data_IF_770633617940
#
_entry.id   IF_770633617940
#
_cell.length_a   1.000
_cell.length_b   1.000
_cell.length_c   1.000
_cell.angle_alpha   90.00
_cell.angle_beta   90.00
_cell.angle_gamma   90.00
#
_symmetry.space_group_name_H-M   'P 1'
#
loop_
_entity.id
_entity.type
_entity.pdbx_description
1 polymer ?
#
# COMPACT_ATOMS: atom_id res chain seq x y z
N UNK A 1 -5.64 -29.05 3.93
CA UNK A 1 -5.69 -28.79 2.81
C UNK A 1 -4.56 -27.83 2.55
N UNK A 2 -4.05 -27.65 2.30
CA UNK A 2 -3.19 -26.09 1.84
C UNK A 2 -2.58 -26.23 0.49
N UNK A 3 -3.06 -25.06 -0.17
CA UNK A 3 -2.56 -24.80 -1.57
C UNK A 3 -1.24 -24.94 -2.20
N UNK A 4 -0.54 -25.54 -2.76
CA UNK A 4 1.18 -25.67 -3.31
C UNK A 4 1.77 -24.52 -2.88
N UNK A 5 0.94 -23.29 -3.42
CA UNK A 5 0.92 -22.31 -3.31
C UNK A 5 1.61 -21.33 -2.56
N UNK A 6 0.51 -21.56 -1.90
CA UNK A 6 0.70 -20.77 -0.12
C UNK A 6 2.13 -21.54 0.55
N UNK A 7 2.30 -23.13 0.64
CA UNK A 7 3.25 -23.69 1.58
C UNK A 7 4.61 -23.07 0.99
N UNK A 8 4.56 -22.57 -0.94
CA UNK A 8 5.90 -21.97 -1.45
C UNK A 8 5.85 -20.61 -0.94
N UNK A 9 5.01 -19.76 -0.58
CA UNK A 9 5.09 -18.34 0.00
C UNK A 9 5.56 -18.42 1.44
N UNK A 10 5.02 -19.32 2.71
CA UNK A 10 4.98 -19.64 3.54
C UNK A 10 6.73 -20.01 3.71
N UNK A 11 7.34 -20.83 2.90
CA UNK A 11 8.39 -21.02 3.29
C UNK A 11 9.59 -19.81 2.94
N UNK A 12 9.14 -18.87 2.26
CA UNK A 12 10.12 -17.56 1.45
C UNK A 12 9.62 -16.51 1.88
N UNK A 13 8.79 -16.61 2.92
CA UNK A 13 7.74 -15.22 3.28
C UNK A 13 8.41 -14.82 5.08
N UNK A 14 9.40 -15.37 5.16
CA UNK A 14 9.72 -15.65 6.75
C UNK A 14 10.70 -14.49 7.44
N UNK A 15 11.18 -13.49 6.49
CA UNK A 15 12.34 -12.86 7.22
C UNK A 15 11.76 -11.85 8.20
N UNK A 16 10.78 -10.93 7.47
CA UNK A 16 10.64 -9.88 8.33
C UNK A 16 9.54 -10.81 9.34
N UNK A 17 8.28 -11.42 9.40
CA UNK A 17 8.19 -12.05 10.82
C UNK A 17 9.27 -12.76 11.62
N UNK A 18 10.05 -13.62 11.44
CA UNK A 18 11.52 -13.96 12.35
C UNK A 18 11.47 -13.03 12.91
N UNK A 19 12.29 -11.65 11.69
CA UNK A 19 13.14 -10.37 12.41
C UNK A 19 11.91 -9.74 13.31
N UNK A 20 10.81 -9.96 13.45
CA UNK A 20 9.98 -9.27 14.37
C UNK A 20 9.87 -9.85 15.65
N UNK A 21 9.91 -11.14 15.64
CA UNK A 21 9.36 -12.29 16.39
C UNK A 21 10.90 -12.81 17.27
N UNK A 22 12.22 -12.28 16.59
CA UNK A 22 12.99 -12.61 17.41
C UNK A 22 13.74 -11.48 18.21
N UNK A 23 13.05 -10.08 17.50
CA UNK A 23 12.88 -8.95 18.22
C UNK A 23 12.50 -9.09 19.30
N UNK A 24 10.99 -9.57 19.46
CA UNK A 24 10.64 -9.84 21.09
C UNK A 24 10.98 -10.52 21.70
N UNK A 25 11.51 -11.54 21.39
CA UNK A 25 12.77 -12.25 21.81
C UNK A 25 13.73 -12.09 22.81
N UNK A 26 14.29 -10.96 22.18
CA UNK A 26 15.75 -10.31 22.29
C UNK A 26 14.84 -8.86 23.69
N UNK A 27 13.88 -8.31 23.20
CA UNK A 27 13.08 -7.02 24.27
C UNK A 27 12.61 -8.00 25.59
N UNK A 28 12.41 -9.96 25.84
CA UNK A 28 12.07 -10.22 26.88
C UNK A 28 13.37 -10.97 27.35
N UNK A 29 14.48 -10.94 27.15
CA UNK A 29 15.36 -10.97 27.57
C UNK A 29 16.60 -9.65 27.74
N UNK A 30 16.70 -9.00 27.61
CA UNK A 30 17.44 -7.63 27.45
C UNK A 30 16.91 -6.67 27.85
N UNK A 31 15.87 -6.21 28.43
CA UNK A 31 14.43 -5.43 28.20
C UNK A 31 14.42 -4.39 27.07
N UNK A 32 13.33 -4.03 26.71
CA UNK A 32 12.93 -3.19 25.54
C UNK A 32 13.75 -2.35 25.11
N UNK A 33 13.95 -1.77 26.17
CA UNK A 33 14.72 0.05 26.36
C UNK A 33 15.89 -0.59 25.33
N UNK A 34 16.63 -1.71 25.64
CA UNK A 34 17.49 -2.25 25.33
C UNK A 34 18.00 -2.82 23.49
N UNK A 35 16.60 -3.23 23.47
CA UNK A 35 16.61 -3.61 21.52
C UNK A 35 15.88 -2.69 20.37
N UNK A 36 16.65 -2.67 19.54
CA UNK A 36 16.30 -1.08 18.74
C UNK A 36 16.14 -2.27 17.32
N UNK A 37 14.12 -2.10 17.49
CA UNK A 37 14.27 -3.29 16.79
C UNK A 37 13.58 -2.29 15.42
N UNK A 38 13.96 -2.58 14.30
CA UNK A 38 13.81 -1.66 12.46
C UNK A 38 13.44 -2.97 11.69
N UNK A 39 12.01 -4.14 12.18
CA UNK A 39 11.74 -5.16 11.83
C UNK A 39 10.09 -4.70 10.78
N UNK A 40 9.83 -3.44 11.61
CA UNK A 40 7.81 -2.89 11.34
C UNK A 40 8.11 -1.80 11.38
N UNK A 41 7.83 -0.83 10.88
CA UNK A 41 7.45 0.47 10.61
C UNK A 41 6.31 1.07 11.03
N UNK A 42 6.35 1.18 12.54
CA UNK A 42 4.62 1.86 13.02
C UNK A 42 4.76 2.99 13.08
N UNK A 43 3.57 3.70 12.88
CA UNK A 43 3.56 5.18 12.91
C UNK A 43 3.81 5.57 14.61
N UNK A 44 5.12 6.89 14.53
CA UNK A 44 5.11 7.24 15.93
C UNK A 44 4.50 8.49 16.22
N UNK A 45 4.10 9.18 15.56
CA UNK A 45 3.12 10.24 15.37
C UNK A 45 1.75 9.82 16.03
N UNK A 46 1.11 10.56 16.85
CA UNK A 46 -0.14 10.21 17.29
C UNK A 46 -0.78 10.85 16.09
N UNK A 47 -2.62 10.70 15.52
CA UNK A 47 -3.38 10.78 14.93
C UNK A 47 -3.74 12.03 16.14
N UNK A 48 -4.31 12.99 14.68
CA UNK A 48 -4.88 14.32 15.16
C UNK A 48 -6.18 13.87 16.27
N UNK A 49 -6.58 14.75 17.08
CA UNK A 49 -7.43 14.48 18.04
C UNK A 49 -8.33 14.35 17.61
N UNK A 50 -8.77 15.53 16.61
CA UNK A 50 -10.38 15.44 15.66
C UNK A 50 -10.70 13.68 15.09
N UNK A 51 -9.56 12.96 14.66
CA UNK A 51 -10.17 11.97 14.46
C UNK A 51 -10.83 10.70 15.26
N UNK A 52 -10.28 11.08 16.80
CA UNK A 52 -10.70 10.42 17.90
C UNK A 52 -12.32 10.62 18.44
N UNK A 53 -12.24 12.52 17.90
CA UNK A 53 -13.72 13.05 18.49
C UNK A 53 -14.66 12.55 17.30
N UNK A 54 -14.45 12.66 15.76
CA UNK A 54 -15.40 12.64 14.65
C UNK A 54 -15.44 11.22 15.06
N UNK A 55 -15.19 9.73 15.27
CA UNK A 55 -15.22 8.44 15.51
C UNK A 55 -15.87 8.39 16.61
N UNK A 56 -16.24 9.42 17.73
CA UNK A 56 -16.97 9.35 18.97
C UNK A 56 -18.36 9.57 18.52
N UNK A 57 -18.44 10.90 17.63
CA UNK A 57 -19.57 11.46 17.70
C UNK A 57 -20.57 10.90 16.68
N UNK A 58 -19.78 10.20 15.61
CA UNK A 58 -20.74 9.11 14.78
C UNK A 58 -21.34 8.03 15.56
N UNK A 59 -20.31 7.30 16.76
CA UNK A 59 -20.84 6.19 17.70
C UNK A 59 -22.34 6.79 18.47
N UNK A 60 -21.89 8.31 18.98
CA UNK A 60 -22.91 8.32 19.63
C UNK A 60 -24.20 9.17 19.36
N UNK A 61 -23.78 9.88 18.36
CA UNK A 61 -24.91 10.56 17.19
C UNK A 61 -25.86 10.22 16.25
N UNK A 62 -25.09 8.84 15.37
CA UNK A 62 -25.58 8.52 14.19
C UNK A 62 -26.39 6.86 14.85
N UNK A 63 -27.15 6.91 14.07
CA UNK A 63 -28.26 5.78 13.67
C UNK A 63 -27.54 4.41 14.05
N UNK A 64 -27.83 3.58 14.52
CA UNK A 64 -27.12 2.19 14.66
C UNK A 64 -27.03 1.69 13.59
N UNK A 65 -28.42 1.40 12.72
CA UNK A 65 -28.85 0.54 12.03
C UNK A 65 -27.91 1.52 10.79
N UNK A 66 -27.62 2.55 10.91
CA UNK A 66 -27.36 3.09 9.43
C UNK A 66 -25.08 2.70 9.72
N UNK A 67 -24.76 3.34 10.76
CA UNK A 67 -23.27 2.81 10.56
C UNK A 67 -22.61 1.50 10.81
N UNK A 68 -23.68 0.49 10.96
CA UNK A 68 -23.74 -0.92 11.07
C UNK A 68 -24.53 -1.48 9.88
N UNK A 69 -24.44 -0.80 8.79
CA UNK A 69 -25.63 -1.04 7.66
C UNK A 69 -24.54 -0.89 6.50
N UNK A 70 -25.16 -1.41 5.21
CA UNK A 70 -24.83 -1.94 4.05
C UNK A 70 -24.42 -0.64 3.32
N UNK A 71 -23.25 -0.34 2.58
CA UNK A 71 -23.43 1.01 2.03
C UNK A 71 -23.24 0.70 0.50
N UNK A 72 -23.34 1.70 -0.32
CA UNK A 72 -22.72 1.15 -1.63
C UNK A 72 -21.75 0.75 -2.14
N UNK A 73 -21.14 -0.04 -2.96
CA UNK A 73 -19.91 -0.49 -3.17
C UNK A 73 -18.46 -0.07 -3.24
N UNK A 74 -19.03 1.63 -3.71
CA UNK A 74 -17.84 2.48 -3.93
C UNK A 74 -17.51 3.10 -2.67
N UNK A 75 -18.99 3.07 -1.17
CA UNK A 75 -18.46 4.07 -0.16
C UNK A 75 -19.72 5.01 -0.24
N UNK A 76 -19.63 5.80 0.45
CA UNK A 76 -20.79 6.83 1.35
C UNK A 76 -20.42 8.35 -0.19
N UNK A 77 -22.08 8.23 -0.89
CA UNK A 77 -21.30 9.53 -2.32
C UNK A 77 -20.91 10.50 -1.25
N UNK A 78 -21.52 11.46 0.00
CA UNK A 78 -21.27 12.48 0.66
C UNK A 78 -19.42 12.46 0.79
N UNK A 79 -19.09 11.14 1.34
CA UNK A 79 -17.93 11.15 1.59
C UNK A 79 -16.63 11.35 0.66
N UNK A 80 -16.93 10.61 -0.32
CA UNK A 80 -16.44 10.62 -1.78
C UNK A 80 -16.44 12.07 -2.00
N UNK A 81 -17.53 12.54 -2.51
CA UNK A 81 -17.58 14.06 -3.12
C UNK A 81 -16.62 15.32 -1.78
N UNK A 82 -16.75 14.55 -0.84
CA UNK A 82 -15.60 15.74 -0.06
C UNK A 82 -14.58 15.38 -0.37
N UNK A 83 -13.98 14.40 -0.75
CA UNK A 83 -12.39 13.83 -0.98
C UNK A 83 -12.14 14.17 -1.90
N UNK A 84 -13.23 14.39 -3.53
CA UNK A 84 -12.68 14.67 -4.88
C UNK A 84 -12.62 16.20 -4.41
N UNK A 85 -13.48 17.09 -3.82
CA UNK A 85 -13.56 18.24 -3.69
C UNK A 85 -12.13 18.38 -2.95
N UNK A 86 -11.81 18.36 -2.14
CA UNK A 86 -10.30 17.98 -1.51
C UNK A 86 -8.95 18.15 -2.11
N UNK A 87 -8.80 17.37 -2.97
CA UNK A 87 -8.52 17.08 -4.71
C UNK A 87 -8.24 18.09 -4.84
N UNK A 88 -9.58 18.54 -5.80
CA UNK A 88 -9.62 19.37 -6.43
C UNK A 88 -8.79 20.84 -5.81
N UNK A 89 -9.13 21.51 -4.42
CA UNK A 89 -8.51 21.69 -3.76
C UNK A 89 -7.21 22.49 -3.63
N UNK A 90 -6.47 21.07 -3.68
CA UNK A 90 -4.93 21.02 -3.30
C UNK A 90 -4.49 20.82 -4.24
N UNK A 91 -4.80 20.53 -5.76
CA UNK A 91 -4.12 19.35 -6.65
C UNK A 91 -4.27 20.59 -8.13
N UNK A 92 -5.72 21.15 -7.85
CA UNK A 92 -6.31 22.06 -9.28
C UNK A 92 -6.99 20.47 -10.46
N UNK A 93 -7.04 19.31 -9.71
CA UNK A 93 -8.10 18.48 -10.47
C UNK A 93 -9.40 18.61 -10.09
N UNK A 94 -10.25 18.29 -11.16
CA UNK A 94 -11.77 17.74 -11.71
C UNK A 94 -12.61 16.83 -11.30
N UNK A 95 -12.09 16.08 -9.83
CA UNK A 95 -12.71 14.66 -9.93
C UNK A 95 -14.56 15.34 -9.43
N UNK A 96 -14.70 14.38 -9.22
CA UNK A 96 -16.18 13.97 -8.62
C UNK A 96 -16.44 12.97 -7.73
N UNK A 97 -17.90 12.27 -6.86
CA UNK A 97 -17.60 11.29 -6.39
C UNK A 97 -17.30 10.48 -6.85
N UNK A 98 -17.83 10.35 -8.26
CA UNK A 98 -17.83 8.91 -9.15
C UNK A 98 -16.73 8.34 -9.80
N UNK A 99 -15.15 9.52 -9.29
CA UNK A 99 -14.18 9.11 -9.79
C UNK A 99 -13.09 8.46 -8.14
N UNK A 100 -14.10 8.31 -7.28
CA UNK A 100 -13.18 8.04 -5.71
C UNK A 100 -14.12 6.74 -5.76
N UNK A 101 -13.05 5.62 -5.52
CA UNK A 101 -13.71 3.99 -4.73
C UNK A 101 -13.08 3.76 -3.26
N UNK A 102 -14.13 3.90 -2.32
CA UNK A 102 -13.50 3.47 -0.72
C UNK A 102 -13.01 2.35 -0.62
N UNK A 103 -11.75 1.97 -0.37
CA UNK A 103 -10.84 0.30 -0.09
C UNK A 103 -10.48 0.27 1.79
N UNK A 104 -10.30 -0.76 2.19
CA UNK A 104 -10.06 -0.96 3.38
C UNK A 104 -8.38 -0.80 3.23
N UNK A 105 -7.92 0.63 3.39
CA UNK A 105 -6.12 0.76 3.32
C UNK A 105 -5.99 0.48 1.66
N UNK A 106 -4.54 0.79 1.33
CA UNK A 106 -3.75 1.22 0.36
C UNK A 106 -3.74 -0.95 -0.40
N UNK A 107 -3.96 -1.33 0.48
CA UNK A 107 -4.09 -3.25 0.22
C UNK A 107 -5.31 -3.16 -0.34
N UNK A 108 -6.39 -3.25 -0.10
CA UNK A 108 -7.23 -2.87 -0.42
C UNK A 108 -7.76 -2.24 -1.98
N UNK A 109 -7.35 -1.34 -2.06
CA UNK A 109 -7.29 -0.43 -3.10
C UNK A 109 -6.25 -1.61 -4.20
N UNK A 110 -4.79 -1.70 -4.12
CA UNK A 110 -4.21 -2.46 -5.50
C UNK A 110 -4.69 -4.03 -5.38
N UNK A 111 -5.18 -4.43 -4.56
CA UNK A 111 -6.12 -5.61 -4.78
C UNK A 111 -7.09 -5.16 -6.09
N UNK A 112 -7.79 -4.82 -5.43
CA UNK A 112 -8.85 -4.37 -6.47
C UNK A 112 -8.43 -3.49 -7.74
N UNK A 113 -7.80 -3.11 -8.02
CA UNK A 113 -6.73 -2.39 -8.93
C UNK A 113 -6.47 -4.05 -9.93
N UNK A 114 -5.80 -4.44 -9.11
CA UNK A 114 -4.86 -5.38 -9.65
C UNK A 114 -5.69 -6.53 -10.28
N UNK A 115 -7.01 -6.60 -9.94
CA UNK A 115 -8.10 -8.01 -9.80
C UNK A 115 -8.80 -7.21 -11.70
N UNK A 116 -8.65 -5.82 -11.33
CA UNK A 116 -9.46 -5.18 -12.47
C UNK A 116 -8.66 -5.44 -13.66
N UNK A 117 -7.47 -4.82 -13.67
CA UNK A 117 -6.38 -4.77 -14.74
C UNK A 117 -5.68 -5.83 -15.01
N UNK A 118 -5.27 -6.88 -14.29
CA UNK A 118 -4.46 -8.30 -14.71
C UNK A 118 -5.35 -8.95 -15.19
N UNK A 119 -4.56 -9.58 -16.49
CA UNK A 119 -5.24 -11.40 -16.73
C UNK A 119 -3.55 -11.76 -16.55
N UNK A 120 -3.82 -13.09 -16.56
CA UNK A 120 -2.87 -14.23 -16.04
C UNK A 120 -1.24 -14.10 -17.04
N UNK A 121 -0.10 -13.68 -16.35
CA UNK A 121 0.81 -13.20 -16.98
C UNK A 121 0.77 -12.16 -17.74
N UNK A 122 0.49 -11.48 -17.14
CA UNK A 122 0.44 -10.09 -17.53
C UNK A 122 1.02 -9.14 -16.14
N UNK A 123 2.36 -8.30 -16.35
CA UNK A 123 3.19 -7.69 -15.75
C UNK A 123 2.72 -6.07 -15.22
N UNK A 124 3.56 -6.12 -14.18
CA UNK A 124 3.13 -4.61 -13.15
C UNK A 124 4.65 -4.64 -12.88
N UNK A 125 5.20 -3.14 -13.10
CA UNK A 125 6.42 -2.83 -12.75
C UNK A 125 6.58 -1.86 -11.29
N UNK A 126 7.63 -1.77 -10.74
CA UNK A 126 7.91 -0.68 -9.96
C UNK A 126 9.90 -1.24 -9.58
N UNK A 127 9.91 -0.15 -8.80
CA UNK A 127 11.15 0.63 -8.57
C UNK A 127 11.59 -0.17 -7.41
N UNK A 128 12.84 -0.45 -7.32
CA UNK A 128 13.83 -1.06 -6.27
C UNK A 128 14.28 0.03 -5.18
N UNK A 129 14.68 0.08 -3.93
CA UNK A 129 13.63 -0.98 -2.89
C UNK A 129 12.22 -0.37 -3.05
N UNK A 130 11.38 -1.79 -2.71
CA UNK A 130 9.64 -1.19 -2.74
C UNK A 130 9.46 -2.42 -1.70
N UNK A 131 7.94 -1.93 -0.99
CA UNK A 131 7.29 -2.28 -0.09
C UNK A 131 6.91 -3.90 -0.21
N UNK A 132 7.32 -4.66 -0.07
CA UNK A 132 7.24 -6.28 -0.09
C UNK A 132 6.07 -6.92 -0.55
N UNK A 133 5.22 -6.54 0.05
CA UNK A 133 4.07 -7.21 -0.71
C UNK A 133 3.06 -6.93 -1.64
N UNK A 134 3.77 -5.91 -2.46
CA UNK A 134 3.64 -5.59 -3.94
C UNK A 134 3.40 -7.08 -4.87
N UNK A 135 4.67 -8.02 -4.51
CA UNK A 135 4.75 -9.11 -5.43
C UNK A 135 3.56 -10.01 -4.80
N UNK A 136 3.22 -9.86 -4.00
CA UNK A 136 1.79 -10.80 -2.98
C UNK A 136 0.05 -10.02 -4.05
N UNK A 137 0.43 -8.60 -3.82
CA UNK A 137 -0.76 -8.12 -4.19
C UNK A 137 -1.07 -8.40 -6.47
N UNK A 138 0.23 -8.45 -7.18
CA UNK A 138 0.12 -8.72 -8.13
C UNK A 138 -0.10 -10.10 -8.35
N UNK A 139 1.24 -11.32 -7.69
CA UNK A 139 0.89 -12.59 -7.98
C UNK A 139 -0.67 -13.60 -7.43
N UNK A 140 -2.00 -12.60 -6.87
CA UNK A 140 -3.04 -12.97 -5.90
C UNK A 140 -3.56 -13.28 -7.79
N UNK A 141 -3.47 -12.11 -8.18
CA UNK A 141 -4.39 -12.18 -9.90
C UNK A 141 -3.71 -12.79 -11.21
N UNK A 142 -2.55 -13.70 -11.08
CA UNK A 142 -1.54 -14.15 -12.07
C UNK A 142 -0.76 -13.43 -13.00
N UNK A 143 -0.38 -12.23 -12.03
CA UNK A 143 0.30 -11.56 -12.84
C UNK A 143 1.76 -11.44 -12.14
N UNK A 144 2.83 -10.71 -12.94
CA UNK A 144 4.27 -11.13 -13.06
C UNK A 144 4.61 -9.56 -12.34
N UNK A 145 5.92 -9.46 -11.22
CA UNK A 145 6.34 -7.81 -10.44
C UNK A 145 6.95 -7.53 -11.84
N UNK A 146 7.34 -7.10 -12.15
CA UNK A 146 8.67 -6.28 -13.07
C UNK A 146 9.71 -5.12 -11.75
N UNK A 147 10.85 -6.00 -11.99
CA UNK A 147 11.89 -5.01 -10.95
C UNK A 147 12.52 -4.14 -11.67
N UNK A 148 12.13 -2.42 -11.74
CA UNK A 148 13.32 -1.83 -11.59
C UNK A 148 14.40 -1.74 -11.02
N UNK A 149 15.90 -2.18 -11.31
CA UNK A 149 17.58 -2.66 -9.87
C UNK A 149 17.29 -1.31 -9.30
N UNK A 150 17.92 -1.28 -7.83
CA UNK A 150 18.19 -0.29 -7.31
C UNK A 150 19.10 0.82 -7.70
N UNK A 151 19.27 1.95 -8.05
CA UNK A 151 20.23 3.09 -7.66
C UNK A 151 20.46 3.54 -6.81
N UNK A 152 21.48 2.63 -5.94
CA UNK A 152 22.05 2.49 -4.93
C UNK A 152 22.86 4.25 -4.20
N UNK A 153 23.09 5.28 -4.80
CA UNK A 153 23.32 6.38 -4.99
C UNK A 153 22.28 7.28 -4.55
N UNK A 154 21.39 7.31 -5.01
CA UNK A 154 20.48 8.57 -4.39
C UNK A 154 18.54 7.84 -4.43
N UNK A 155 18.69 6.32 -4.99
CA UNK A 155 17.04 5.97 -4.94
C UNK A 155 16.87 6.06 -5.75
N UNK A 156 16.85 7.48 -6.81
CA UNK A 156 15.88 7.65 -7.95
C UNK A 156 16.05 6.44 -8.93
N UNK A 157 14.81 6.36 -9.25
CA UNK A 157 14.42 5.72 -10.39
C UNK A 157 15.14 5.13 -11.76
N UNK A 158 15.58 4.16 -11.90
CA UNK A 158 16.74 4.23 -13.45
C UNK A 158 15.51 3.76 -14.31
N UNK A 159 15.83 5.17 -15.06
CA UNK A 159 14.40 5.40 -15.84
C UNK A 159 14.46 4.43 -17.64
N UNK A 160 16.31 4.34 -17.99
CA UNK A 160 16.61 3.95 -19.04
C UNK A 160 16.47 1.88 -18.59
N UNK A 161 16.90 1.67 -17.58
CA UNK A 161 16.14 0.41 -17.26
C UNK A 161 14.92 0.03 -17.14
N UNK A 162 14.42 1.40 -16.71
CA UNK A 162 12.43 0.65 -16.83
C UNK A 162 12.58 0.74 -18.04
N UNK A 163 12.51 1.61 -19.17
CA UNK A 163 12.00 1.59 -20.07
C UNK A 163 12.39 0.28 -20.97
N UNK A 164 13.61 0.21 -20.62
CA UNK A 164 14.04 -1.78 -21.20
C UNK A 164 13.11 -2.47 -21.68
N UNK A 165 12.59 -2.72 -19.89
CA UNK A 165 11.80 -3.63 -19.15
C UNK A 165 10.23 -3.78 -19.74
N UNK A 166 9.79 -2.71 -20.27
CA UNK A 166 8.43 -2.17 -20.74
C UNK A 166 8.39 -3.35 -21.76
N UNK A 167 7.25 -4.23 -21.80
CA UNK A 167 6.73 -5.16 -22.94
C UNK A 167 5.35 -4.93 -23.07
N UNK A 168 5.01 -5.52 -24.14
CA UNK A 168 3.53 -6.13 -24.46
C UNK A 168 2.15 -5.83 -23.46
N UNK A 169 3.26 -7.16 -22.61
CA UNK A 169 2.24 -7.00 -21.42
C UNK A 169 2.30 -6.61 -20.33
N UNK A 170 2.86 -5.15 -20.25
CA UNK A 170 3.16 -4.50 -19.09
C UNK A 170 1.97 -4.01 -19.40
N UNK A 171 1.08 -3.86 -18.19
CA UNK A 171 -0.21 -2.98 -17.87
C UNK A 171 -0.29 -2.09 -16.47
N UNK A 172 0.86 -1.85 -15.95
CA UNK A 172 0.73 -0.80 -15.30
C UNK A 172 1.94 -0.58 -14.03
N UNK A 173 2.04 0.46 -13.68
CA UNK A 173 3.23 0.68 -13.05
C UNK A 173 3.19 0.85 -11.52
N UNK A 174 3.59 0.62 -10.62
CA UNK A 174 3.52 0.99 -9.24
C UNK A 174 4.59 2.32 -8.98
N UNK A 175 4.52 3.38 -8.30
CA UNK A 175 4.67 4.72 -7.86
C UNK A 175 4.59 4.95 -6.68
N UNK A 176 5.84 4.75 -5.71
CA UNK A 176 5.53 4.69 -4.03
C UNK A 176 6.50 6.01 -3.91
N UNK A 177 5.68 7.23 -3.67
CA UNK A 177 6.13 8.55 -3.28
C UNK A 177 5.77 9.45 -2.72
N UNK A 178 6.63 9.88 -1.32
CA UNK A 178 8.17 9.56 -1.02
C UNK A 178 7.57 7.63 -0.78
N UNK A 179 9.20 7.66 -0.78
CA UNK A 179 9.01 5.65 -1.40
C UNK A 179 9.32 4.88 0.01
N UNK A 180 8.58 3.81 0.03
CA UNK A 180 8.92 2.88 1.03
C UNK A 180 9.20 1.87 0.56
N UNK A 181 10.67 1.58 1.38
CA UNK A 181 11.60 1.71 2.72
C UNK A 181 12.21 2.82 2.62
N UNK A 182 12.68 3.95 1.51
CA UNK A 182 13.74 4.76 1.47
C UNK A 182 13.25 5.53 2.08
N UNK A 183 12.26 6.24 1.86
CA UNK A 183 11.83 7.32 2.78
C UNK A 183 12.73 9.01 1.31
N UNK A 184 12.94 8.03 0.42
CA UNK A 184 13.25 8.77 -1.16
C UNK A 184 12.15 9.98 -1.36
N UNK A 185 12.32 11.02 -2.00
CA UNK A 185 11.30 12.21 -2.48
C UNK A 185 11.90 11.63 -4.19
N UNK A 186 11.00 11.31 -5.24
CA UNK A 186 11.56 11.29 -6.19
C UNK A 186 11.41 12.39 -6.93
N UNK A 187 12.27 13.16 -8.29
CA UNK A 187 12.70 14.45 -8.50
C UNK A 187 11.55 14.73 -9.37
N UNK A 188 10.92 15.98 -9.97
CA UNK A 188 10.24 16.32 -10.85
C UNK A 188 10.47 15.73 -12.43
N UNK A 189 11.73 15.84 -12.89
CA UNK A 189 12.40 15.26 -13.99
C UNK A 189 11.99 13.72 -14.38
N UNK A 190 11.87 13.34 -12.77
CA UNK A 190 11.72 11.33 -12.56
C UNK A 190 10.61 10.82 -12.81
N UNK A 191 9.21 12.04 -12.62
CA UNK A 191 7.39 11.78 -12.26
C UNK A 191 7.48 12.27 -13.74
#
# INVERSE_FOLDING_TARGET
MIADSMVSLVKNSSVIRAMFEEGNRLAKLYGAENVYDFSLGNPNVPAPAEVNEAVKDIVDNEESTFIHGYMSNAGYEDVRQTIAESLNRRFGTHFNHTNIVMTVGAAGGLNTIFKTLLNPGEEVMTFAPFFGEYRNYVSNFGGKLVVVSPNTVDFQPKLDEFEAKITPKTRAVIVNNPNNPTGVVYSEDTI
#
